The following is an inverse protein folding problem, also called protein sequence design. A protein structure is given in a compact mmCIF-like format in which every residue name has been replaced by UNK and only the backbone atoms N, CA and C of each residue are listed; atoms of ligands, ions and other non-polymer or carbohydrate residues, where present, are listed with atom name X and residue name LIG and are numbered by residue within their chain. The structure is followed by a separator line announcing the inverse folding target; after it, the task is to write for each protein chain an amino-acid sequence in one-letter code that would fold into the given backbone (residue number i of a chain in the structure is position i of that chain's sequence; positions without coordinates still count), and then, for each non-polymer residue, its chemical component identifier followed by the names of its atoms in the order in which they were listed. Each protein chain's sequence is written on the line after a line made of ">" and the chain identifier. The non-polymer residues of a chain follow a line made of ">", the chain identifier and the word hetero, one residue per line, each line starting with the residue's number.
data_IF_963844508420
#
_entry.id   IF_963844508420
#
_cell.length_a   1.000
_cell.length_b   1.000
_cell.length_c   1.000
_cell.angle_alpha   90.00
_cell.angle_beta   90.00
_cell.angle_gamma   90.00
#
_symmetry.space_group_name_H-M   'P 1'
#
loop_
_entity.id
_entity.type
_entity.pdbx_description
1 polymer ?
#
# COMPACT_ATOMS: atom_id res chain seq x y z
N UNK A 1 -3.55 -14.85 0.62
CA UNK A 1 -4.77 -15.21 0.39
C UNK A 1 -5.54 -15.24 1.74
N UNK A 2 -5.11 -15.66 2.94
CA UNK A 2 -5.25 -15.35 4.15
C UNK A 2 -5.82 -14.28 4.91
N UNK A 3 -5.09 -13.23 4.33
CA UNK A 3 -5.16 -11.70 4.53
C UNK A 3 -6.44 -11.05 4.00
N UNK A 4 -6.60 -11.33 2.56
CA UNK A 4 -7.59 -10.86 1.65
C UNK A 4 -8.62 -11.45 2.60
N UNK A 5 -8.92 -12.85 2.46
CA UNK A 5 -10.01 -13.36 2.76
C UNK A 5 -10.48 -12.93 4.66
N UNK A 6 -9.57 -12.62 5.10
CA UNK A 6 -10.21 -11.67 6.02
C UNK A 6 -10.85 -10.66 6.72
N UNK A 7 -10.07 -9.76 5.71
CA UNK A 7 -10.29 -8.39 4.87
C UNK A 7 -12.20 -8.73 4.17
N UNK A 8 -12.31 -9.27 3.72
CA UNK A 8 -13.88 -9.29 2.82
C UNK A 8 -14.82 -9.19 3.30
N UNK A 9 -15.47 -9.38 4.87
CA UNK A 9 -15.91 -9.17 5.82
C UNK A 9 -16.09 -8.73 7.25
N UNK A 10 -16.46 -8.19 8.47
CA UNK A 10 -16.32 -8.40 9.40
C UNK A 10 -16.82 -9.70 9.96
N UNK A 11 -15.38 -10.57 9.89
CA UNK A 11 -15.80 -12.07 10.89
C UNK A 11 -15.83 -12.17 12.16
N UNK A 12 -14.54 -11.02 12.71
CA UNK A 12 -13.99 -10.79 14.01
C UNK A 12 -14.47 -10.46 14.89
N UNK A 13 -15.07 -9.12 14.33
CA UNK A 13 -15.98 -7.52 15.04
C UNK A 13 -17.28 -7.38 14.28
N UNK A 14 -18.47 -7.73 14.92
CA UNK A 14 -19.48 -7.85 14.34
C UNK A 14 -20.28 -6.05 14.31
N UNK A 15 -20.77 -5.78 13.09
CA UNK A 15 -21.06 -5.20 12.84
C UNK A 15 -22.28 -4.56 13.48
N UNK A 16 -22.26 -3.53 14.32
CA UNK A 16 -23.73 -3.21 15.51
C UNK A 16 -24.25 -2.14 15.51
N UNK A 17 -23.60 -0.95 14.82
CA UNK A 17 -23.91 0.30 14.65
C UNK A 17 -24.23 0.78 13.50
N UNK A 18 -25.63 0.89 12.71
CA UNK A 18 -25.87 1.90 11.74
C UNK A 18 -26.53 3.11 12.22
N UNK A 19 -25.41 4.41 12.04
CA UNK A 19 -25.86 5.36 12.60
C UNK A 19 -25.20 6.65 11.54
N UNK A 20 -25.70 7.42 11.32
CA UNK A 20 -24.91 9.03 10.60
C UNK A 20 -23.70 9.50 11.66
N UNK A 21 -22.29 9.73 10.72
CA UNK A 21 -21.62 10.19 11.41
C UNK A 21 -21.60 11.65 12.75
N UNK A 22 -22.83 12.20 12.06
CA UNK A 22 -23.46 13.75 12.79
C UNK A 22 -23.60 12.71 14.27
N UNK A 23 -24.09 11.53 14.27
CA UNK A 23 -24.93 11.54 15.65
C UNK A 23 -23.29 10.92 16.11
N UNK A 24 -22.35 10.18 15.56
CA UNK A 24 -21.62 9.17 16.30
C UNK A 24 -20.08 10.01 16.78
N UNK A 25 -19.99 11.12 15.76
CA UNK A 25 -18.80 12.03 15.80
C UNK A 25 -17.87 11.97 16.73
N UNK A 26 -18.51 12.15 17.84
CA UNK A 26 -17.39 12.29 19.51
C UNK A 26 -16.73 10.70 19.64
N UNK A 27 -17.14 9.80 18.90
CA UNK A 27 -16.52 9.13 19.36
C UNK A 27 -16.21 8.09 17.71
N UNK A 28 -15.96 8.83 16.76
CA UNK A 28 -15.80 8.32 15.30
C UNK A 28 -14.51 8.61 14.75
N UNK A 29 -13.91 8.00 13.61
CA UNK A 29 -13.19 8.79 12.84
C UNK A 29 -13.89 9.20 11.74
N UNK A 30 -13.27 10.41 11.67
CA UNK A 30 -13.89 11.16 10.70
C UNK A 30 -13.63 10.95 9.28
N UNK A 31 -14.62 10.57 8.67
CA UNK A 31 -14.23 10.17 7.30
C UNK A 31 -14.07 11.23 6.27
N UNK A 32 -14.12 12.27 6.24
CA UNK A 32 -13.29 13.61 5.82
C UNK A 32 -12.03 13.74 6.04
N UNK A 33 -11.25 12.90 6.86
CA UNK A 33 -9.98 13.18 7.20
C UNK A 33 -8.75 11.97 6.84
N UNK A 34 -9.53 11.19 5.99
CA UNK A 34 -9.18 9.62 5.54
C UNK A 34 -8.20 9.92 3.98
N UNK A 35 -8.55 10.98 3.70
CA UNK A 35 -8.22 11.63 1.86
C UNK A 35 -9.74 11.19 1.21
N UNK A 36 -9.79 12.86 0.87
CA UNK A 36 -11.21 12.78 -0.62
C UNK A 36 -10.77 12.91 -1.54
N UNK A 37 -11.08 13.05 -2.59
CA UNK A 37 -11.16 12.70 -4.16
C UNK A 37 -11.61 14.83 -4.09
N UNK A 38 -10.61 15.09 -5.47
CA UNK A 38 -10.71 16.55 -6.14
C UNK A 38 -12.58 16.53 -6.27
N UNK A 39 -12.68 18.03 -6.03
CA UNK A 39 -13.59 18.35 -6.76
C UNK A 39 -14.05 18.37 -8.13
N UNK A 40 -12.76 18.15 -9.25
CA UNK A 40 -12.58 18.02 -10.36
C UNK A 40 -12.86 16.47 -10.77
N UNK A 41 -12.29 15.80 -9.81
CA UNK A 41 -12.71 14.55 -9.62
C UNK A 41 -14.20 13.24 -9.77
N UNK A 42 -14.71 14.22 -8.82
CA UNK A 42 -16.43 14.30 -8.43
C UNK A 42 -16.93 14.56 -9.61
N UNK A 43 -16.24 15.73 -10.19
CA UNK A 43 -17.60 16.30 -11.18
C UNK A 43 -17.13 15.64 -12.78
N UNK A 44 -16.70 14.26 -12.95
CA UNK A 44 -16.16 13.45 -14.11
C UNK A 44 -17.97 13.04 -14.24
N UNK A 45 -18.76 13.05 -15.26
CA UNK A 45 -19.59 12.57 -15.39
C UNK A 45 -20.10 10.88 -14.52
N UNK A 46 -19.14 9.93 -15.43
CA UNK A 46 -18.94 8.73 -14.52
C UNK A 46 -18.11 8.42 -13.62
N UNK A 47 -17.74 9.62 -12.68
CA UNK A 47 -17.07 9.30 -11.07
C UNK A 47 -18.08 8.12 -10.64
N UNK A 48 -17.10 7.11 -10.03
CA UNK A 48 -17.90 5.91 -9.52
C UNK A 48 -18.15 5.94 -8.15
N UNK A 49 -17.51 7.12 -7.37
CA UNK A 49 -17.92 7.56 -5.88
C UNK A 49 -18.99 8.55 -5.41
N UNK A 50 -19.66 8.75 -4.80
CA UNK A 50 -20.03 10.05 -3.88
C UNK A 50 -19.95 10.44 -3.21
N UNK A 51 -19.85 11.79 -3.17
CA UNK A 51 -19.21 12.60 -1.75
C UNK A 51 -20.18 12.22 -0.32
N UNK A 52 -19.26 12.28 0.09
CA UNK A 52 -19.51 12.17 1.67
C UNK A 52 -20.74 12.48 2.47
N UNK A 53 -21.72 12.57 2.66
CA UNK A 53 -22.76 13.17 3.56
C UNK A 53 -22.86 12.37 4.90
N UNK A 54 -22.63 13.46 6.03
CA UNK A 54 -22.68 12.92 7.22
C UNK A 54 -23.64 13.16 8.07
N UNK A 55 -24.64 12.77 7.40
CA UNK A 55 -26.49 12.23 7.60
C UNK A 55 -26.64 11.18 7.08
N UNK A 56 -26.05 10.62 6.21
CA UNK A 56 -26.08 9.69 5.79
C UNK A 56 -25.91 8.48 6.55
N UNK A 57 -27.02 7.27 7.06
CA UNK A 57 -26.33 6.49 7.77
C UNK A 57 -25.79 5.20 7.19
N UNK A 58 -24.91 4.70 7.89
CA UNK A 58 -23.75 3.97 7.42
C UNK A 58 -22.97 2.95 8.43
N UNK A 59 -22.84 1.76 8.26
CA UNK A 59 -22.23 0.63 9.19
C UNK A 59 -21.06 1.22 10.00
N UNK A 60 -20.74 0.86 10.96
CA UNK A 60 -19.92 0.96 11.69
C UNK A 60 -19.58 -0.05 12.59
N UNK A 61 -17.78 -0.32 12.89
CA UNK A 61 -17.21 -1.20 13.45
C UNK A 61 -16.10 -0.56 14.43
N UNK A 62 -16.06 -1.34 15.49
CA UNK A 62 -15.07 -0.99 16.67
C UNK A 62 -13.40 -1.08 15.93
N UNK A 63 -12.66 -0.15 15.97
CA UNK A 63 -11.36 -0.17 15.77
C UNK A 63 -10.42 0.25 16.96
N UNK A 64 -8.91 0.35 17.42
CA UNK A 64 -8.50 1.09 18.53
C UNK A 64 -7.52 2.22 17.89
N UNK A 65 -7.58 3.63 18.22
CA UNK A 65 -7.06 4.60 18.06
C UNK A 65 -5.89 4.44 19.11
N UNK A 66 -4.56 4.70 18.81
CA UNK A 66 -3.22 4.62 19.58
C UNK A 66 -2.81 6.28 19.86
N UNK A 67 -3.50 7.10 18.44
CA UNK A 67 -3.64 8.39 19.52
C UNK A 67 -4.39 8.81 20.62
N UNK A 68 -5.31 8.78 20.44
CA UNK A 68 -6.55 9.02 21.27
C UNK A 68 -6.72 8.02 22.16
N UNK A 69 -5.77 6.50 22.41
CA UNK A 69 -5.66 5.51 23.50
C UNK A 69 -6.92 4.53 23.92
N UNK A 70 -7.78 5.00 22.90
CA UNK A 70 -9.53 4.35 22.85
C UNK A 70 -10.24 3.58 21.80
N UNK A 71 -11.06 2.71 21.79
CA UNK A 71 -12.16 2.40 21.29
C UNK A 71 -12.46 3.62 20.62
N UNK A 72 -12.88 3.32 19.29
CA UNK A 72 -13.15 4.40 18.19
C UNK A 72 -14.56 3.69 16.99
N UNK A 73 -15.11 4.21 16.89
CA UNK A 73 -16.00 3.70 15.49
C UNK A 73 -14.92 4.15 14.39
N UNK A 74 -14.69 3.14 13.23
CA UNK A 74 -14.70 2.96 12.14
C UNK A 74 -14.93 2.99 10.70
N UNK A 75 -15.74 3.24 9.62
CA UNK A 75 -16.92 3.12 8.48
C UNK A 75 -16.37 2.13 8.40
N UNK A 76 -17.28 0.96 8.03
CA UNK A 76 -17.37 -0.27 7.89
C UNK A 76 -16.14 -0.69 6.23
N UNK A 77 -17.13 0.06 5.37
CA UNK A 77 -16.32 0.00 4.15
C UNK A 77 -15.04 1.07 4.34
N UNK A 78 -13.99 0.90 4.89
CA UNK A 78 -12.50 1.44 5.25
C UNK A 78 -12.39 0.24 6.18
N UNK A 79 -12.70 -0.09 6.69
CA UNK A 79 -12.29 -1.24 7.62
C UNK A 79 -12.08 -2.94 7.00
N UNK A 80 -13.05 -3.12 6.12
CA UNK A 80 -13.14 -4.11 5.43
C UNK A 80 -13.45 -4.14 3.34
N UNK A 81 -13.52 -5.27 2.97
CA UNK A 81 -13.67 -4.72 1.34
C UNK A 81 -14.86 -5.64 0.74
N UNK A 82 -15.68 -5.08 -0.60
CA UNK A 82 -16.72 -5.78 -1.16
C UNK A 82 -17.82 -5.47 -0.76
N UNK A 83 -17.99 -4.18 0.12
CA UNK A 83 -19.23 -4.07 0.77
C UNK A 83 -20.11 -3.78 0.39
N UNK A 84 -19.82 -2.70 -0.96
CA UNK A 84 -21.05 -1.78 -1.64
C UNK A 84 -21.01 -0.13 -1.36
N UNK A 85 -20.59 0.13 -0.58
CA UNK A 85 -20.57 1.56 0.01
C UNK A 85 -19.89 2.46 -1.25
N UNK A 86 -20.48 3.52 -1.62
CA UNK A 86 -20.57 5.06 -2.47
C UNK A 86 -19.44 5.36 -2.29
N UNK A 87 -18.92 6.05 -1.03
CA UNK A 87 -18.32 6.97 -0.98
C UNK A 87 -16.96 6.90 -0.69
N UNK A 88 -16.06 5.90 -0.84
CA UNK A 88 -14.68 5.75 -0.69
C UNK A 88 -14.52 4.13 -1.45
N UNK A 89 -12.83 4.83 -2.32
CA UNK A 89 -12.70 3.46 -2.72
C UNK A 89 -11.84 2.79 -2.21
N UNK A 90 -12.64 0.94 -1.78
CA UNK A 90 -11.64 0.21 -1.27
C UNK A 90 -10.20 -0.12 -1.74
N UNK A 91 -9.24 -0.21 -1.25
CA UNK A 91 -8.07 -0.33 -0.65
C UNK A 91 -7.37 -1.17 0.00
N UNK A 92 -6.49 -1.83 -0.17
CA UNK A 92 -5.97 -3.43 0.61
C UNK A 92 -4.87 -2.41 1.27
N UNK A 93 -5.20 -1.20 1.62
CA UNK A 93 -3.41 -0.81 2.02
C UNK A 93 -3.34 -0.66 3.90
N UNK A 94 -2.66 -1.00 4.20
CA UNK A 94 -2.85 -1.54 5.55
C UNK A 94 -3.43 -2.76 5.94
N UNK A 95 -3.70 -3.36 5.35
CA UNK A 95 -4.00 -4.95 6.09
C UNK A 95 -2.64 -6.07 5.73
N UNK A 96 -2.61 -6.36 7.13
CA UNK A 96 -1.61 -7.28 7.26
C UNK A 96 -1.70 -8.64 8.29
N UNK A 97 -1.05 -9.84 7.89
CA UNK A 97 -0.92 -11.04 8.70
C UNK A 97 -0.23 -11.01 9.57
N UNK A 98 -0.06 -11.12 11.14
CA UNK A 98 1.35 -11.91 11.94
C UNK A 98 0.68 -12.94 12.98
N UNK A 99 1.71 -13.70 12.99
CA UNK A 99 1.85 -14.46 14.40
C UNK A 99 0.88 -14.08 16.08
N UNK A 100 0.71 -12.84 15.77
CA UNK A 100 -0.08 -12.51 16.52
C UNK A 100 -0.16 -11.22 16.51
N UNK A 101 -1.31 -10.02 16.58
CA UNK A 101 -2.05 -9.19 16.90
C UNK A 101 -1.08 -8.05 16.50
N UNK A 102 0.08 -7.67 17.48
CA UNK A 102 1.48 -7.01 17.46
C UNK A 102 1.87 -7.05 16.23
N UNK A 103 2.60 -8.03 16.11
CA UNK A 103 2.67 -8.71 14.54
C UNK A 103 2.15 -7.78 13.35
N UNK A 104 1.15 -8.42 13.15
CA UNK A 104 -0.37 -7.81 12.54
C UNK A 104 -0.21 -6.19 12.34
N UNK A 105 -0.52 -5.49 13.46
CA UNK A 105 -0.60 -4.01 13.37
C UNK A 105 1.28 -3.81 13.17
N UNK A 106 1.77 -4.26 13.29
CA UNK A 106 3.32 -3.31 13.18
C UNK A 106 3.23 -3.71 11.44
N UNK A 107 3.20 -4.76 10.67
CA UNK A 107 3.21 -4.70 9.12
C UNK A 107 2.46 -3.98 8.23
N UNK A 108 0.71 -3.67 9.03
CA UNK A 108 -0.12 -2.91 8.43
C UNK A 108 0.67 -1.34 8.60
N UNK A 109 0.64 -0.81 10.00
CA UNK A 109 1.66 0.63 9.57
C UNK A 109 3.12 0.36 8.84
N UNK A 110 3.45 -0.40 8.63
CA UNK A 110 4.89 -0.41 7.40
C UNK A 110 4.29 -0.65 5.93
N UNK A 111 3.10 -1.03 5.76
CA UNK A 111 2.34 -0.78 4.57
C UNK A 111 2.15 0.52 3.68
N UNK A 112 1.79 0.95 5.04
CA UNK A 112 0.76 2.66 5.07
C UNK A 112 2.18 3.52 5.14
N UNK A 113 2.84 3.51 5.75
CA UNK A 113 4.19 4.08 5.43
C UNK A 113 5.33 4.24 4.76
N UNK A 114 5.15 2.87 3.69
CA UNK A 114 5.72 2.05 2.47
C UNK A 114 5.14 3.40 1.16
N UNK A 115 3.66 3.08 1.83
CA UNK A 115 2.55 3.55 0.66
C UNK A 115 2.99 5.23 0.63
N UNK A 116 2.77 5.82 1.94
CA UNK A 116 2.71 7.20 1.97
C UNK A 116 4.03 7.70 1.27
N UNK A 117 5.35 6.78 1.45
CA UNK A 117 6.74 7.23 0.46
C UNK A 117 6.44 7.17 -0.92
N UNK A 118 5.72 6.08 -1.14
CA UNK A 118 5.74 6.15 -2.63
C UNK A 118 4.90 6.94 -3.20
N UNK A 119 3.69 7.35 -2.71
CA UNK A 119 2.47 8.33 -3.55
C UNK A 119 3.26 9.93 -3.60
N UNK A 120 3.76 9.97 -2.24
CA UNK A 120 4.44 11.26 -2.27
C UNK A 120 5.32 11.43 -2.95
N UNK A 121 6.86 10.68 -2.74
CA UNK A 121 7.36 10.15 -4.28
C UNK A 121 7.01 10.27 -5.63
N UNK A 122 5.81 9.66 -6.43
CA UNK A 122 5.76 9.73 -7.24
C UNK A 122 4.76 10.51 -7.67
N UNK A 123 3.86 11.48 -6.84
CA UNK A 123 2.74 12.83 -7.31
C UNK A 123 3.49 14.08 -7.37
N UNK A 124 4.67 14.20 -6.07
CA UNK A 124 5.70 15.27 -6.10
C UNK A 124 6.98 15.51 -6.62
N UNK A 125 6.99 14.33 -7.75
CA UNK A 125 7.89 13.66 -8.56
C UNK A 125 9.64 14.38 -7.56
N UNK A 126 9.58 13.71 -6.01
CA UNK A 126 10.99 13.90 -5.80
C UNK A 126 11.87 13.15 -5.95
N UNK A 127 12.94 14.20 -5.71
CA UNK A 127 14.29 13.95 -6.69
C UNK A 127 15.14 12.71 -5.35
N UNK A 128 14.67 11.79 -5.58
CA UNK A 128 15.49 10.39 -4.50
C UNK A 128 16.84 10.33 -4.62
N UNK A 129 17.57 10.33 -3.00
CA UNK A 129 19.18 10.15 -3.41
C UNK A 129 19.03 8.34 -3.56
N UNK A 130 20.13 8.33 -4.42
CA UNK A 130 20.07 6.73 -5.10
C UNK A 130 21.46 6.47 -3.82
N UNK A 131 20.56 4.95 -3.86
CA UNK A 131 21.48 3.54 -2.48
C UNK A 131 22.65 2.89 -3.51
N UNK A 132 23.75 2.95 -2.90
CA UNK A 132 24.45 1.50 -2.75
C UNK A 132 24.11 0.50 -1.92
N UNK A 133 23.81 -0.26 -2.88
CA UNK A 133 23.89 -1.94 -2.43
C UNK A 133 24.94 -2.10 -1.84
N UNK A 134 26.03 -2.26 -1.82
CA UNK A 134 27.45 -2.83 -1.89
C UNK A 134 27.73 -1.99 -0.09
N UNK A 135 27.30 -0.96 -0.01
CA UNK A 135 27.49 -0.49 1.10
C UNK A 135 26.99 -1.16 2.22
N UNK A 136 26.27 -1.87 2.39
CA UNK A 136 25.32 -2.82 3.02
C UNK A 136 26.26 -3.75 3.67
N UNK A 137 27.08 -4.21 2.77
CA UNK A 137 27.97 -5.37 3.19
C UNK A 137 27.41 -6.64 3.35
N UNK A 138 26.09 -6.78 3.15
CA UNK A 138 25.40 -7.86 3.34
C UNK A 138 25.39 -9.10 1.78
N UNK A 139 26.44 -9.86 2.40
CA UNK A 139 26.13 -10.85 1.07
C UNK A 139 24.75 -11.25 0.67
N UNK A 140 23.73 -11.87 1.27
CA UNK A 140 22.27 -12.07 1.25
C UNK A 140 21.82 -11.02 -0.16
N UNK A 141 21.66 -10.16 0.31
CA UNK A 141 21.20 -8.91 -0.50
C UNK A 141 22.05 -8.76 -1.92
N UNK A 142 23.37 -8.36 -1.68
CA UNK A 142 23.70 -9.08 -3.06
C UNK A 142 23.76 -9.90 -4.05
N UNK A 143 23.24 -10.68 -3.54
CA UNK A 143 23.24 -12.75 -4.08
C UNK A 143 21.72 -12.18 -4.51
N UNK A 144 20.93 -11.32 -4.23
CA UNK A 144 19.70 -11.35 -4.53
C UNK A 144 19.37 -10.44 -5.96
N UNK A 145 19.84 -9.48 -5.84
CA UNK A 145 20.59 -7.98 -6.83
C UNK A 145 21.12 -9.09 -8.15
N UNK A 146 22.47 -9.70 -7.83
CA UNK A 146 22.75 -10.39 -8.40
C UNK A 146 22.04 -11.74 -9.46
N UNK A 147 21.20 -12.29 -8.63
CA UNK A 147 19.87 -12.97 -9.22
C UNK A 147 19.26 -12.85 -10.27
N UNK A 148 18.42 -11.19 -9.92
CA UNK A 148 17.60 -10.64 -10.69
C UNK A 148 18.43 -10.17 -11.94
N UNK A 149 19.59 -10.26 -12.00
CA UNK A 149 20.40 -9.64 -13.21
C UNK A 149 20.59 -10.11 -14.12
N UNK A 150 21.09 -11.76 -13.56
CA UNK A 150 21.92 -13.12 -13.72
C UNK A 150 20.71 -13.54 -14.86
N UNK A 151 19.95 -13.72 -13.99
CA UNK A 151 18.21 -14.53 -14.18
C UNK A 151 17.71 -14.04 -14.68
N UNK A 152 17.17 -12.78 -14.16
CA UNK A 152 15.91 -12.22 -15.05
C UNK A 152 16.24 -11.44 -16.19
N UNK A 153 17.43 -10.56 -16.29
CA UNK A 153 18.24 -10.04 -16.78
C UNK A 153 17.63 -8.73 -17.33
N UNK A 154 17.76 -7.92 -15.74
CA UNK A 154 17.47 -6.71 -15.39
C UNK A 154 18.22 -5.88 -13.89
N UNK A 155 19.08 -4.86 -14.67
CA UNK A 155 19.83 -4.16 -13.35
C UNK A 155 18.84 -3.50 -12.19
N UNK A 156 19.51 -3.36 -11.42
CA UNK A 156 18.49 -2.79 -10.13
C UNK A 156 19.25 -1.50 -9.50
N UNK A 157 17.88 -0.67 -9.06
CA UNK A 157 18.55 0.35 -8.74
C UNK A 157 17.39 0.85 -7.38
N UNK A 158 18.09 1.26 -6.67
CA UNK A 158 17.47 1.84 -5.42
C UNK A 158 17.86 3.10 -4.65
N UNK A 159 16.53 3.28 -3.99
CA UNK A 159 16.82 4.84 -3.59
C UNK A 159 15.97 5.27 -2.50
N UNK A 160 16.22 6.13 -1.42
CA UNK A 160 16.07 6.10 -0.22
C UNK A 160 14.43 7.26 -0.47
N UNK A 161 13.88 6.54 0.21
CA UNK A 161 12.13 7.44 -0.39
C UNK A 161 11.94 7.67 1.36
N UNK A 162 12.62 7.42 2.15
CA UNK A 162 12.47 7.92 4.02
C UNK A 162 11.90 9.32 4.02
N UNK A 163 10.18 9.42 4.25
CA UNK A 163 9.93 10.97 4.79
C UNK A 163 10.17 11.36 6.46
N UNK A 164 9.65 11.93 6.14
CA UNK A 164 9.79 12.81 8.35
C UNK A 164 9.66 12.03 8.86
N UNK A 165 8.88 11.20 9.16
CA UNK A 165 8.73 10.11 10.08
C UNK A 165 10.05 9.07 10.68
N UNK A 166 10.79 9.21 9.52
CA UNK A 166 12.41 8.73 9.95
C UNK A 166 12.04 7.43 9.80
N UNK A 167 11.16 6.75 9.24
CA UNK A 167 11.14 5.09 9.21
C UNK A 167 12.09 4.47 7.40
N UNK A 168 12.97 4.00 7.19
CA UNK A 168 13.26 3.82 6.40
C UNK A 168 12.49 3.22 5.29
N UNK A 169 12.02 3.66 4.16
CA UNK A 169 11.50 3.46 2.94
C UNK A 169 12.29 3.33 1.75
N UNK A 170 12.14 2.51 1.00
CA UNK A 170 13.42 2.20 -0.01
C UNK A 170 12.29 1.80 -1.64
N UNK A 171 12.43 2.79 -2.69
CA UNK A 171 12.00 2.85 -3.70
C UNK A 171 12.92 2.02 -4.57
N UNK A 172 12.55 0.84 -5.10
CA UNK A 172 13.80 -0.14 -6.19
C UNK A 172 12.95 -0.18 -7.47
N UNK A 173 13.51 0.28 -8.22
CA UNK A 173 13.26 0.30 -9.84
C UNK A 173 14.28 -1.17 -10.54
N UNK A 174 13.84 -2.16 -11.26
CA UNK A 174 14.42 -2.45 -12.33
C UNK A 174 14.30 -1.60 -13.64
N UNK A 175 15.15 -2.70 -13.91
CA UNK A 175 15.60 -2.00 -15.74
C UNK A 175 15.76 -3.21 -16.80
N UNK A 176 15.14 -3.32 -17.70
CA UNK A 176 15.74 -4.02 -18.56
C UNK A 176 16.33 -4.06 -19.59
N UNK A 177 17.69 -5.22 -19.11
CA UNK A 177 18.91 -4.99 -20.46
C UNK A 177 18.47 -6.07 -21.53
N UNK A 178 17.22 -6.45 -21.87
CA UNK A 178 16.39 -7.33 -22.92
C UNK A 178 16.38 -6.38 -23.91
N UNK A 179 16.27 -7.92 -25.23
CA UNK A 179 15.44 -6.87 -26.55
C UNK A 179 14.04 -7.19 -26.31
N UNK A 180 13.08 -7.74 -25.22
CA UNK A 180 12.15 -8.06 -25.41
C UNK A 180 11.80 -8.13 -23.99
N UNK A 181 10.00 -7.73 -23.09
CA UNK A 181 10.26 -7.55 -21.70
C UNK A 181 9.42 -6.04 -21.71
N UNK A 182 8.83 -6.29 -20.38
CA UNK A 182 8.62 -4.81 -19.48
C UNK A 182 9.66 -4.08 -19.52
N UNK A 183 9.82 -2.81 -19.73
CA UNK A 183 11.02 -2.15 -19.76
C UNK A 183 11.13 -1.98 -18.05
N UNK A 184 10.74 -1.61 -17.37
CA UNK A 184 10.97 -1.07 -16.09
C UNK A 184 9.59 -1.61 -15.02
N UNK A 185 10.13 -2.52 -14.13
CA UNK A 185 9.46 -2.60 -12.77
C UNK A 185 9.82 -1.56 -11.44
N UNK A 186 8.45 -1.71 -10.79
CA UNK A 186 9.28 -0.47 -9.59
C UNK A 186 8.40 -1.24 -8.24
N UNK A 187 9.05 -1.46 -7.32
CA UNK A 187 8.40 -1.59 -5.67
C UNK A 187 8.80 -1.22 -4.93
N UNK A 188 8.26 -1.11 -3.83
CA UNK A 188 8.75 -0.57 -2.60
C UNK A 188 9.18 -1.55 -1.39
N UNK A 189 9.55 -1.04 -0.42
CA UNK A 189 9.72 -1.58 1.07
C UNK A 189 9.86 -0.76 1.92
N UNK A 190 9.79 -0.56 3.40
CA UNK A 190 9.95 -0.32 4.32
C UNK A 190 10.30 -0.92 5.61
N UNK A 191 11.07 -0.35 6.68
CA UNK A 191 11.16 -1.33 8.10
C UNK A 191 12.20 -0.74 8.56
N UNK A 192 11.85 -0.70 9.95
CA UNK A 192 12.96 0.45 10.86
C UNK A 192 14.56 -0.33 10.91
N UNK A 193 14.70 -1.34 10.21
CA UNK A 193 16.00 -1.62 9.71
C UNK A 193 15.84 -1.74 8.61
N UNK A 194 16.94 -0.90 8.19
CA UNK A 194 17.24 -0.06 6.59
C UNK A 194 17.58 -1.32 5.60
N UNK A 195 18.10 -2.17 6.09
CA UNK A 195 18.74 -3.61 5.68
C UNK A 195 17.27 -4.76 5.00
N UNK A 196 16.53 -4.70 5.89
CA UNK A 196 15.07 -5.12 5.74
C UNK A 196 13.90 -4.80 4.58
N UNK A 197 14.68 -3.07 4.98
CA UNK A 197 13.87 -2.09 3.62
C UNK A 197 13.80 -2.70 2.29
N UNK A 198 15.54 -2.86 2.41
CA UNK A 198 15.87 -2.78 1.18
C UNK A 198 15.72 -4.14 0.69
N UNK A 199 15.88 -5.47 1.23
CA UNK A 199 15.52 -6.93 0.96
C UNK A 199 13.88 -6.39 0.50
N UNK A 200 12.97 -6.09 1.54
CA UNK A 200 11.69 -6.21 1.12
C UNK A 200 11.51 -5.43 -0.34
N UNK A 201 11.84 -4.61 -0.11
CA UNK A 201 11.59 -3.86 -1.48
C UNK A 201 12.35 -5.12 -2.75
N UNK A 202 13.66 -5.67 -2.46
CA UNK A 202 13.89 -6.48 -3.96
C UNK A 202 13.85 -7.84 -3.85
N UNK A 203 13.07 -8.10 -3.04
CA UNK A 203 11.99 -9.45 -2.64
C UNK A 203 10.54 -9.15 -3.97
N UNK A 204 9.67 -8.20 -3.62
CA UNK A 204 8.86 -7.67 -4.34
C UNK A 204 9.06 -7.47 -5.58
N UNK A 205 9.99 -6.75 -6.05
CA UNK A 205 10.66 -6.57 -7.48
C UNK A 205 10.94 -8.61 -8.37
N UNK A 206 11.45 -9.23 -7.55
CA UNK A 206 11.75 -10.52 -7.93
C UNK A 206 10.37 -11.10 -8.43
N UNK A 207 9.65 -11.11 -7.41
CA UNK A 207 8.16 -11.52 -7.49
C UNK A 207 7.68 -10.64 -8.81
N UNK A 208 7.20 -9.79 -8.93
CA UNK A 208 6.62 -8.97 -10.22
C UNK A 208 7.26 -9.13 -11.26
N UNK A 209 8.35 -9.47 -11.16
CA UNK A 209 9.04 -9.00 -12.85
C UNK A 209 8.77 -11.16 -13.50
N UNK A 210 8.88 -11.53 -12.72
CA UNK A 210 8.36 -13.16 -13.09
C UNK A 210 6.28 -12.69 -13.60
N UNK A 211 5.89 -12.47 -13.02
CA UNK A 211 4.12 -12.43 -13.95
C UNK A 211 4.21 -11.24 -14.74
N UNK A 212 5.09 -10.03 -14.48
CA UNK A 212 4.87 -8.85 -15.16
C UNK A 212 5.39 -9.22 -16.84
N UNK A 213 6.52 -9.76 -16.59
CA UNK A 213 7.45 -10.29 -17.59
C UNK A 213 6.37 -10.66 -18.87
N UNK A 214 5.70 -12.04 -18.29
CA UNK A 214 5.56 -12.97 -19.22
C UNK A 214 3.84 -12.35 -19.22
N UNK A 215 3.16 -11.65 -18.78
CA UNK A 215 2.06 -10.78 -19.39
C UNK A 215 2.12 -10.27 -20.04
N UNK A 216 3.56 -8.90 -20.61
CA UNK A 216 3.66 -7.94 -21.05
C UNK A 216 3.86 -8.85 -22.59
N UNK A 217 4.57 -9.70 -22.76
CA UNK A 217 4.82 -10.54 -23.69
C UNK A 217 3.69 -11.75 -24.20
N UNK A 218 2.73 -12.03 -23.50
CA UNK A 218 1.84 -12.66 -24.15
C UNK A 218 0.76 -11.31 -24.72
N UNK A 219 0.10 -10.08 -24.20
CA UNK A 219 -0.64 -9.27 -24.27
C UNK A 219 0.34 -8.52 -25.30
N UNK A 220 1.30 -7.95 -25.65
CA UNK A 220 1.95 -7.37 -26.22
C UNK A 220 1.44 -6.02 -27.27
N UNK A 221 0.18 -6.89 -28.36
CA UNK A 221 -0.12 -6.48 -29.24
C UNK A 221 -1.17 -5.95 -28.52
N UNK A 222 -1.66 -5.50 -27.40
CA UNK A 222 -2.87 -5.26 -26.95
C UNK A 222 -2.51 -3.80 -26.55
N UNK A 223 -1.38 -3.57 -25.96
CA UNK A 223 -0.61 -2.53 -25.49
C UNK A 223 0.07 -1.61 -26.08
N UNK A 224 0.03 -1.57 -27.71
CA UNK A 224 0.67 -0.98 -28.80
C UNK A 224 -0.44 -0.68 -29.95
#
# INVERSE_FOLDING_TARGET
>A
ALERYAGLQPRGKRTVICDSYENVKDHALNPLKIGLHSEEQYARPDYPLQRFDPKRPMNWVWGYSFLQERPILVPESIAYYDLGDDFVYENYNGCALGRCLEEAIFYGILEVVERDAFLLTWYAQLPLPRLDPASAKDKELLLMIERIKAVAGYDVYLYNATMEHGIPSVWAITKNRKQKGVHLVCAAGSHPDPLRAVKTAVHELADMLLTLDEKYETYREEFL
#
